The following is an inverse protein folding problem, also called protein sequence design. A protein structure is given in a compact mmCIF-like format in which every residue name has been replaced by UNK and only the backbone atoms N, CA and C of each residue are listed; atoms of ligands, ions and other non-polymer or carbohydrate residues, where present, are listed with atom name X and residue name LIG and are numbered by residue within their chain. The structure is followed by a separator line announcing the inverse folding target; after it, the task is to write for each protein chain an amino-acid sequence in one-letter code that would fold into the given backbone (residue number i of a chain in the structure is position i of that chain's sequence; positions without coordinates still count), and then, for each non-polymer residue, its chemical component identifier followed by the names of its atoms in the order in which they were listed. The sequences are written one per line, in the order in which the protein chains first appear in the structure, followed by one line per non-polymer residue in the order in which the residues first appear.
data_IF_454557692493
#
_entry.id   IF_454557692493
#
_cell.length_a   1.000
_cell.length_b   1.000
_cell.length_c   1.000
_cell.angle_alpha   90.00
_cell.angle_beta   90.00
_cell.angle_gamma   90.00
#
_symmetry.space_group_name_H-M   'P 1'
#
loop_
_entity.id
_entity.type
_entity.pdbx_description
1 polymer ?
#
# COMPACT_ATOMS: atom_id res chain seq x y z
N UNK A 1 -24.52 -5.52 -30.68
CA UNK A 1 -24.54 -5.53 -29.39
C UNK A 1 -24.59 -6.79 -28.77
N UNK A 2 -23.50 -7.39 -28.46
CA UNK A 2 -24.51 -8.59 -27.63
C UNK A 2 -25.23 -8.09 -26.87
N UNK A 3 -26.50 -9.51 -26.85
CA UNK A 3 -27.15 -8.73 -25.85
C UNK A 3 -27.13 -9.82 -24.40
N UNK A 4 -25.90 -9.56 -24.62
CA UNK A 4 -25.28 -10.72 -22.76
C UNK A 4 -25.23 -9.66 -21.80
N UNK A 5 -25.21 -10.08 -20.85
CA UNK A 5 -25.72 -9.38 -19.11
C UNK A 5 -23.99 -9.19 -19.05
N UNK A 6 -23.45 -7.66 -19.13
CA UNK A 6 -22.49 -7.34 -18.46
C UNK A 6 -22.34 -7.02 -17.02
N UNK A 7 -21.47 -8.03 -16.14
CA UNK A 7 -21.30 -7.92 -14.89
C UNK A 7 -20.56 -6.79 -14.52
N UNK A 8 -20.85 -5.91 -13.71
CA UNK A 8 -20.04 -4.73 -12.99
C UNK A 8 -20.37 -4.66 -11.41
N UNK A 9 -19.26 -3.97 -10.74
CA UNK A 9 -19.61 -3.77 -8.90
C UNK A 9 -19.20 -3.84 -8.21
N UNK A 10 -18.96 -4.30 -7.16
CA UNK A 10 -17.82 -4.46 -5.71
C UNK A 10 -18.55 -5.85 -4.87
N UNK A 11 -17.40 -6.39 -4.50
CA UNK A 11 -16.70 -7.34 -4.09
C UNK A 11 -16.07 -7.85 -3.30
N UNK A 12 -15.39 -8.70 -2.25
CA UNK A 12 -14.36 -8.56 -1.46
C UNK A 12 -13.58 -10.05 -2.46
N UNK A 13 -12.20 -9.90 -2.03
CA UNK A 13 -11.41 -10.78 -2.43
C UNK A 13 -10.23 -11.20 -0.76
N UNK A 14 -10.18 -12.37 -0.63
CA UNK A 14 -9.49 -12.83 0.15
C UNK A 14 -7.52 -12.49 -0.21
N UNK A 15 -7.16 -11.66 0.23
CA UNK A 15 -5.62 -11.50 -0.10
C UNK A 15 -4.68 -12.17 0.60
N UNK A 16 -3.84 -12.69 -0.16
CA UNK A 16 -2.88 -13.59 1.18
C UNK A 16 -1.97 -12.72 1.37
N UNK A 17 -1.33 -13.44 2.25
CA UNK A 17 -0.02 -12.69 2.59
C UNK A 17 0.78 -12.64 1.84
N UNK A 18 2.06 -11.72 1.83
CA UNK A 18 2.93 -11.81 0.95
C UNK A 18 2.77 -10.78 -0.54
N UNK A 19 1.65 -10.93 -0.94
CA UNK A 19 1.08 -10.15 -2.36
C UNK A 19 0.57 -8.54 -2.02
N UNK A 20 1.40 -7.95 -2.77
CA UNK A 20 0.87 -6.71 -2.81
C UNK A 20 -0.81 -6.74 -2.88
N UNK A 21 -1.49 -5.56 -2.69
CA UNK A 21 -2.69 -5.14 -3.20
C UNK A 21 -2.75 -4.84 -4.75
N UNK A 22 -1.64 -4.18 -5.13
CA UNK A 22 -1.46 -3.89 -6.35
C UNK A 22 -1.27 -5.59 -7.52
N UNK A 23 -0.64 -6.30 -6.81
CA UNK A 23 -0.49 -7.47 -7.37
C UNK A 23 -2.18 -8.65 -7.65
N UNK A 24 -2.69 -8.32 -6.39
CA UNK A 24 -4.16 -8.85 -6.47
C UNK A 24 -4.88 -8.36 -7.56
N UNK A 25 -4.60 -6.89 -7.84
CA UNK A 25 -5.32 -6.35 -9.28
C UNK A 25 -4.41 -7.08 -10.48
N UNK A 26 -3.68 -7.50 -10.53
CA UNK A 26 -3.21 -7.89 -11.86
C UNK A 26 -3.30 -9.39 -11.60
N UNK A 27 -3.53 -10.06 -10.70
CA UNK A 27 -3.88 -11.73 -10.80
C UNK A 27 -5.52 -11.82 -11.36
N UNK A 28 -6.18 -10.92 -10.67
CA UNK A 28 -7.61 -10.37 -10.91
C UNK A 28 -8.28 -10.27 -12.80
N UNK A 29 -6.91 -9.72 -12.66
CA UNK A 29 -6.91 -9.29 -14.45
C UNK A 29 -6.52 -10.54 -15.41
N UNK A 30 -5.46 -11.54 -15.15
CA UNK A 30 -5.20 -12.56 -15.64
C UNK A 30 -6.23 -13.56 -15.69
N UNK A 31 -6.72 -13.31 -14.59
CA UNK A 31 -8.09 -14.64 -14.74
C UNK A 31 -9.11 -13.68 -15.54
N UNK A 32 -9.45 -12.80 -14.91
CA UNK A 32 -11.08 -12.12 -15.60
C UNK A 32 -10.99 -11.77 -17.33
N UNK A 33 -9.59 -11.56 -18.10
CA UNK A 33 -9.56 -11.19 -19.40
C UNK A 33 -9.56 -12.26 -20.49
N UNK A 34 -9.55 -13.61 -20.12
CA UNK A 34 -9.52 -14.49 -20.95
C UNK A 34 -10.49 -15.33 -20.59
N UNK A 35 -11.70 -14.58 -19.31
CA UNK A 35 -12.88 -15.76 -18.97
C UNK A 35 -13.77 -14.78 -19.93
N UNK A 36 -15.29 -16.15 -20.35
CA UNK A 36 -16.30 -15.93 -20.97
C UNK A 36 -17.25 -15.23 -20.11
N UNK A 37 -16.98 -14.97 -18.34
CA UNK A 37 -17.85 -13.79 -17.25
C UNK A 37 -17.46 -12.39 -18.12
N UNK A 38 -16.62 -12.39 -18.21
CA UNK A 38 -16.04 -10.76 -18.90
C UNK A 38 -15.98 -10.23 -19.84
N UNK A 39 -16.11 -11.62 -20.77
CA UNK A 39 -16.17 -11.30 -22.32
C UNK A 39 -16.69 -10.30 -22.90
N UNK A 40 -18.39 -10.22 -22.38
CA UNK A 40 -19.30 -9.32 -22.84
C UNK A 40 -18.57 -7.71 -22.70
N UNK A 41 -18.17 -7.84 -21.44
CA UNK A 41 -17.05 -6.05 -20.79
C UNK A 41 -16.81 -6.06 -21.87
N UNK A 42 -15.80 -6.65 -22.41
CA UNK A 42 -14.16 -6.77 -23.52
C UNK A 42 -14.62 -6.36 -24.59
N UNK A 43 -15.82 -7.04 -25.20
CA UNK A 43 -16.26 -6.50 -26.31
C UNK A 43 -16.57 -5.23 -25.88
N UNK A 44 -18.01 -4.79 -25.47
CA UNK A 44 -18.40 -3.36 -25.14
C UNK A 44 -17.31 -2.15 -25.32
N UNK A 45 -16.61 -2.41 -24.24
CA UNK A 45 -15.20 -1.83 -24.20
C UNK A 45 -13.99 -1.73 -25.59
N UNK A 46 -14.29 -2.73 -26.62
CA UNK A 46 -13.68 -2.76 -27.51
C UNK A 46 -14.99 -2.11 -28.78
N UNK A 47 -15.94 -1.89 -28.45
CA UNK A 47 -16.84 -1.23 -29.72
C UNK A 47 -16.85 0.26 -28.93
N UNK A 48 -16.50 0.53 -28.08
CA UNK A 48 -16.64 2.22 -27.58
C UNK A 48 -15.17 2.79 -28.08
N UNK A 49 -13.99 2.08 -27.64
CA UNK A 49 -12.63 2.21 -28.28
C UNK A 49 -12.83 2.66 -29.58
N UNK A 50 -13.32 1.41 -30.30
CA UNK A 50 -13.75 1.80 -32.05
C UNK A 50 -14.47 3.24 -32.58
N UNK A 51 -15.36 3.62 -31.61
CA UNK A 51 -16.22 4.72 -31.67
C UNK A 51 -15.80 5.65 -31.42
N UNK A 52 -14.10 6.16 -30.87
CA UNK A 52 -13.59 7.25 -30.22
C UNK A 52 -12.66 7.85 -31.49
N UNK A 53 -13.04 9.00 -30.87
CA UNK A 53 -12.10 9.77 -32.35
C UNK A 53 -10.62 9.78 -32.50
N UNK A 54 -10.33 9.95 -33.51
CA UNK A 54 -8.79 9.66 -34.10
C UNK A 54 -7.56 10.30 -33.12
N UNK A 55 -8.09 11.06 -32.06
CA UNK A 55 -7.11 11.81 -31.24
C UNK A 55 -7.49 10.48 -30.01
N UNK A 56 -8.70 10.74 -29.25
CA UNK A 56 -8.67 9.86 -28.66
C UNK A 56 -8.35 8.36 -28.70
N UNK A 57 -8.00 7.94 -29.96
CA UNK A 57 -7.66 6.54 -29.96
C UNK A 57 -5.88 6.55 -30.44
N UNK A 58 -5.72 7.71 -30.64
CA UNK A 58 -3.86 7.61 -30.32
C UNK A 58 -3.30 7.96 -29.38
N UNK A 59 -4.69 8.66 -28.35
CA UNK A 59 -3.48 8.80 -26.98
C UNK A 59 -3.95 7.33 -25.94
N UNK A 60 -4.79 6.37 -26.70
CA UNK A 60 -4.95 5.22 -25.83
C UNK A 60 -4.12 4.20 -26.57
N UNK A 61 -3.32 4.05 -27.63
CA UNK A 61 -3.03 2.85 -28.86
C UNK A 61 -1.57 2.36 -27.88
N UNK A 62 -1.13 2.96 -27.03
CA UNK A 62 -0.23 2.04 -26.27
C UNK A 62 -1.06 1.37 -24.56
N UNK A 63 -2.34 1.48 -24.71
CA UNK A 63 -3.12 1.07 -23.66
C UNK A 63 -3.50 -0.25 -23.57
N UNK A 64 -3.06 -1.59 -23.08
CA UNK A 64 -4.06 -2.42 -23.42
C UNK A 64 -5.50 -2.44 -22.75
N UNK A 65 -6.06 -3.56 -23.54
CA UNK A 65 -7.44 -3.71 -22.87
C UNK A 65 -7.80 -4.56 -22.30
N UNK A 66 -7.82 -4.69 -21.14
CA UNK A 66 -7.77 -5.53 -19.77
C UNK A 66 -9.28 -4.77 -19.08
N UNK A 67 -9.71 -6.05 -18.17
CA UNK A 67 -10.88 -5.62 -17.52
C UNK A 67 -10.36 -5.01 -16.70
N UNK A 68 -11.32 -3.59 -15.92
CA UNK A 68 -11.18 -2.70 -15.35
C UNK A 68 -11.39 -2.75 -14.03
N UNK A 69 -10.41 -3.03 -13.12
CA UNK A 69 -10.75 -3.20 -11.98
C UNK A 69 -9.89 -2.50 -11.18
N UNK A 70 -10.11 -2.29 -9.62
CA UNK A 70 -9.21 -1.03 -8.76
C UNK A 70 -9.99 -2.03 -7.23
N UNK A 71 -8.77 -1.34 -6.37
CA UNK A 71 -9.71 -1.95 -4.99
C UNK A 71 -9.73 -0.42 -3.98
N UNK A 72 -10.45 -0.79 -3.31
CA UNK A 72 -10.98 0.24 -1.87
C UNK A 72 -10.64 0.35 -0.49
N UNK A 73 -9.37 0.25 -1.12
CA UNK A 73 -7.94 0.44 0.81
C UNK A 73 -7.13 -0.68 0.48
N UNK A 74 -5.77 -0.19 0.28
CA UNK A 74 -4.72 -0.64 0.37
C UNK A 74 -4.36 -1.86 1.36
N UNK A 75 -3.67 -2.64 1.57
CA UNK A 75 -3.66 -3.66 2.61
C UNK A 75 -2.04 -3.79 2.61
N UNK A 76 -1.16 -3.72 3.46
CA UNK A 76 -0.05 -3.93 3.15
C UNK A 76 0.32 -5.27 2.83
N UNK A 77 2.12 -5.46 2.41
CA UNK A 77 2.25 -7.03 2.11
C UNK A 77 2.28 -8.21 2.80
N UNK A 78 2.13 -7.76 3.97
CA UNK A 78 2.43 -8.30 5.27
C UNK A 78 1.09 -9.00 5.81
N UNK A 79 0.05 -8.19 5.31
CA UNK A 79 -1.35 -8.60 5.71
C UNK A 79 -2.07 -9.11 4.89
N UNK A 80 -2.87 -10.12 5.69
CA UNK A 80 -3.99 -10.68 4.76
C UNK A 80 -5.67 -10.13 5.21
N UNK A 81 -6.29 -10.92 4.34
CA UNK A 81 -7.63 -10.79 4.70
C UNK A 81 -8.49 -9.61 3.50
N UNK A 82 -9.45 -8.92 3.62
CA UNK A 82 -10.61 -8.88 2.92
C UNK A 82 -10.28 -7.52 2.45
N UNK A 83 -9.79 -7.18 0.75
CA UNK A 83 -9.65 -6.42 -0.17
C UNK A 83 -10.76 -6.03 -0.86
N UNK A 84 -11.60 -5.17 -0.31
CA UNK A 84 -12.64 -4.64 -1.42
C UNK A 84 -12.53 -4.33 -2.65
N UNK A 85 -13.06 -4.84 -3.76
CA UNK A 85 -12.31 -4.69 -5.32
C UNK A 85 -13.99 -4.36 -6.15
N UNK A 86 -13.29 -3.17 -7.16
CA UNK A 86 -14.37 -3.22 -8.18
C UNK A 86 -14.01 -3.37 -9.23
N UNK A 87 -15.18 -3.35 -10.11
CA UNK A 87 -14.79 -4.30 -11.51
C UNK A 87 -16.12 -3.25 -12.13
N UNK A 88 -15.25 -2.70 -13.40
CA UNK A 88 -16.19 -1.80 -14.49
C UNK A 88 -16.87 -1.03 -13.55
N UNK A 89 -18.00 -0.25 -13.47
CA UNK A 89 -18.40 0.73 -12.76
C UNK A 89 -18.41 0.77 -11.44
N UNK A 90 -18.23 -0.48 -11.21
CA UNK A 90 -18.41 -0.83 -9.43
C UNK A 90 -16.69 -0.05 -9.24
N UNK A 91 -15.77 0.19 -9.91
CA UNK A 91 -14.87 1.04 -9.35
C UNK A 91 -15.12 2.79 -8.79
N UNK A 92 -15.88 3.11 -9.46
CA UNK A 92 -16.74 4.32 -9.19
C UNK A 92 -17.15 4.19 -7.58
N UNK A 93 -17.48 3.25 -7.41
CA UNK A 93 -17.87 2.87 -5.80
C UNK A 93 -16.62 3.11 -4.75
N UNK A 94 -15.44 3.01 -4.71
CA UNK A 94 -14.45 2.43 -4.12
C UNK A 94 -13.83 3.23 -3.32
N UNK A 95 -14.48 4.68 -3.70
CA UNK A 95 -13.96 5.73 -2.93
C UNK A 95 -14.81 5.63 -1.48
N UNK A 96 -15.62 5.11 -1.24
CA UNK A 96 -17.22 4.98 -0.82
C UNK A 96 -16.40 3.39 0.58
N UNK A 97 -15.67 3.10 0.14
CA UNK A 97 -15.06 2.23 1.08
C UNK A 97 -13.82 2.39 1.65
N UNK A 98 -13.08 3.81 1.14
CA UNK A 98 -11.76 4.22 1.89
C UNK A 98 -12.37 4.94 2.91
N UNK A 99 -13.04 5.17 3.44
CA UNK A 99 -13.83 6.20 4.32
C UNK A 99 -14.43 5.47 5.13
N UNK A 100 -14.55 4.17 5.04
CA UNK A 100 -16.12 3.19 6.21
C UNK A 100 -14.46 2.26 7.26
N UNK A 101 -15.26 2.20 8.38
CA UNK A 101 -14.99 1.15 9.39
C UNK A 101 -14.25 -0.09 8.84
N UNK A 102 -13.09 -0.92 9.20
CA UNK A 102 -12.17 -1.81 9.10
C UNK A 102 -12.15 -2.52 10.61
N UNK A 103 -12.34 -3.81 10.84
CA UNK A 103 -11.96 -4.30 11.63
C UNK A 103 -10.47 -5.23 11.61
N UNK A 104 -9.71 -5.64 12.64
CA UNK A 104 -8.51 -5.80 12.17
C UNK A 104 -7.84 -7.39 13.43
N UNK A 105 -7.52 -8.20 13.36
CA UNK A 105 -6.48 -8.76 14.02
C UNK A 105 -5.73 -8.72 14.11
N UNK A 106 -4.18 -8.54 15.05
CA UNK A 106 -3.01 -7.95 15.15
C UNK A 106 -2.52 -8.99 15.99
N UNK A 107 -0.92 -9.22 15.71
CA UNK A 107 -0.48 -9.77 16.44
C UNK A 107 1.29 -8.47 16.70
N UNK A 108 0.99 -7.76 18.29
CA UNK A 108 2.40 -7.44 18.43
C UNK A 108 3.12 -7.96 19.12
N UNK A 109 4.36 -7.82 18.57
CA UNK A 109 5.81 -8.48 19.35
C UNK A 109 6.39 -7.34 20.72
N UNK A 110 7.13 -8.05 21.55
CA UNK A 110 7.83 -6.56 22.61
C UNK A 110 9.04 -6.70 21.95
N UNK A 111 9.77 -5.91 22.53
CA UNK A 111 11.01 -5.64 22.57
C UNK A 111 12.49 -5.27 21.72
N UNK A 112 11.64 -5.08 20.28
CA UNK A 112 12.33 -4.61 19.47
C UNK A 112 11.03 -3.78 18.68
N UNK A 113 12.29 -2.62 17.76
CA UNK A 113 11.34 -1.53 16.98
C UNK A 113 12.08 -1.63 15.54
N UNK A 114 11.13 -1.72 14.48
CA UNK A 114 12.17 -1.45 13.08
C UNK A 114 11.54 -0.44 12.59
N UNK A 115 12.36 -0.23 11.31
CA UNK A 115 12.11 1.15 10.64
C UNK A 115 11.00 0.95 10.16
N UNK A 116 10.12 -0.23 9.79
CA UNK A 116 8.89 0.18 8.86
C UNK A 116 7.67 -0.74 10.00
N UNK A 117 7.74 -0.21 11.47
CA UNK A 117 7.11 -1.09 12.61
C UNK A 117 6.12 -2.08 12.51
N UNK A 118 6.88 -3.26 11.47
CA UNK A 118 6.40 -4.54 11.21
C UNK A 118 7.87 -5.39 11.28
N UNK A 119 7.46 -6.65 10.52
CA UNK A 119 8.75 -7.54 11.33
C UNK A 119 9.50 -7.78 9.78
N UNK A 120 8.83 -7.40 8.93
CA UNK A 120 9.53 -7.10 8.17
C UNK A 120 10.58 -5.86 7.31
N UNK A 121 10.59 -4.72 8.35
CA UNK A 121 11.93 -3.57 8.88
C UNK A 121 13.17 -4.50 9.60
N UNK A 122 14.11 -3.67 9.52
CA UNK A 122 15.32 -3.97 9.81
C UNK A 122 15.23 -3.32 11.26
N UNK A 123 15.76 -3.95 12.61
CA UNK A 123 15.48 -3.61 13.51
C UNK A 123 16.19 -2.06 14.41
N UNK A 124 16.05 -0.95 14.62
CA UNK A 124 16.52 0.16 14.85
C UNK A 124 16.57 0.00 16.68
N UNK A 125 15.99 0.10 17.27
CA UNK A 125 16.44 -0.06 18.21
C UNK A 125 15.72 -1.30 18.96
N UNK A 126 15.84 -1.40 20.30
CA UNK A 126 15.48 -2.85 20.93
C UNK A 126 15.62 -2.57 22.70
N UNK A 127 14.95 -2.71 23.55
CA UNK A 127 14.20 -2.41 24.59
C UNK A 127 14.21 -3.65 25.71
N UNK A 128 14.31 -4.05 26.71
CA UNK A 128 13.51 -4.83 27.91
C UNK A 128 12.24 -5.20 27.64
N UNK A 129 11.87 -6.37 28.13
CA UNK A 129 10.59 -7.08 28.08
C UNK A 129 10.18 -7.65 28.64
N UNK A 130 10.96 -7.96 29.48
CA UNK A 130 10.77 -8.99 30.95
C UNK A 130 9.64 -8.20 31.69
N UNK A 131 9.45 -7.00 31.99
CA UNK A 131 8.67 -6.33 32.70
C UNK A 131 7.12 -6.31 31.89
N UNK A 132 6.79 -6.62 30.72
CA UNK A 132 5.43 -6.36 30.10
C UNK A 132 4.98 -7.77 30.67
N UNK A 133 3.80 -7.28 31.58
CA UNK A 133 2.73 -8.52 31.63
C UNK A 133 1.33 -8.44 30.71
N UNK A 134 0.64 -9.41 30.94
CA UNK A 134 -0.91 -9.25 30.39
C UNK A 134 -1.54 -7.96 30.54
N UNK A 135 -1.66 -7.73 31.90
CA UNK A 135 -2.26 -6.63 32.52
C UNK A 135 -1.82 -5.23 32.41
N UNK A 136 -0.36 -5.11 32.19
CA UNK A 136 0.18 -3.76 32.12
C UNK A 136 -0.56 -3.70 30.32
N UNK A 137 -0.17 -4.54 29.20
CA UNK A 137 -0.73 -4.43 28.37
C UNK A 137 -2.31 -3.75 28.17
N UNK A 138 -3.38 -4.94 28.91
CA UNK A 138 -4.67 -4.28 28.99
C UNK A 138 -4.80 -2.92 29.58
N UNK A 139 -3.78 -2.52 30.23
CA UNK A 139 -4.07 -1.10 30.66
C UNK A 139 -3.52 -0.35 30.26
N UNK A 140 -2.52 -0.66 29.42
CA UNK A 140 -2.06 0.06 28.38
C UNK A 140 -3.07 0.46 27.00
N UNK A 141 -3.58 -0.42 26.74
CA UNK A 141 -4.78 -0.10 25.76
C UNK A 141 -5.82 0.42 25.84
N UNK A 142 -5.89 0.86 27.21
CA UNK A 142 -7.15 2.17 27.38
C UNK A 142 -6.78 3.52 26.98
N UNK A 143 -5.67 4.31 26.56
CA UNK A 143 -5.61 5.13 26.19
C UNK A 143 -5.43 5.42 24.55
N UNK A 144 -5.76 3.84 23.98
CA UNK A 144 -5.86 4.37 22.59
C UNK A 144 -7.78 3.90 21.91
N UNK A 145 -8.23 3.63 22.83
CA UNK A 145 -9.44 3.63 22.95
C UNK A 145 -10.41 4.97 22.19
N UNK A 146 -11.36 5.21 21.58
CA UNK A 146 -12.23 6.02 21.71
C UNK A 146 -11.48 7.19 20.45
N UNK A 147 -11.71 8.36 20.47
CA UNK A 147 -10.83 9.64 19.30
C UNK A 147 -9.30 9.77 19.78
N UNK A 148 -8.64 10.07 19.43
CA UNK A 148 -7.34 9.98 19.14
C UNK A 148 -6.28 10.48 17.86
N UNK A 149 -5.39 11.16 18.69
CA UNK A 149 -4.51 11.47 16.99
C UNK A 149 -3.16 10.51 17.09
N UNK A 150 -3.58 9.97 15.99
CA UNK A 150 -2.47 8.82 15.18
C UNK A 150 -1.22 9.28 14.62
N UNK A 151 0.16 9.80 14.40
CA UNK A 151 1.28 9.89 13.88
C UNK A 151 1.61 8.36 12.19
N UNK A 152 1.04 8.48 11.55
CA UNK A 152 0.94 7.72 10.34
C UNK A 152 2.58 7.22 10.16
N UNK A 153 2.69 6.27 10.28
CA UNK A 153 4.36 5.23 9.76
C UNK A 153 5.00 5.81 8.52
N UNK A 154 6.64 6.65 8.60
CA UNK A 154 6.84 6.54 7.37
C UNK A 154 6.83 6.02 6.38
N UNK A 155 6.58 4.48 6.40
CA UNK A 155 6.29 3.54 5.62
C UNK A 155 5.27 3.62 5.02
N UNK A 156 4.29 4.61 4.46
CA UNK A 156 2.75 4.64 4.43
C UNK A 156 2.42 5.01 2.74
N UNK A 157 1.67 5.07 2.22
CA UNK A 157 1.01 5.26 1.24
C UNK A 157 0.75 6.87 0.64
N UNK A 158 0.69 7.36 2.13
CA UNK A 158 0.62 9.12 2.23
C UNK A 158 1.34 9.70 0.88
N UNK A 159 0.34 10.66 0.33
CA UNK A 159 1.31 11.57 -0.78
C UNK A 159 1.81 12.79 -0.13
N UNK A 160 3.44 13.04 -0.03
CA UNK A 160 3.69 14.04 0.33
C UNK A 160 4.31 14.70 -1.48
N UNK A 161 3.95 16.10 -1.68
CA UNK A 161 4.43 16.90 -2.45
C UNK A 161 4.20 15.87 -4.12
N UNK A 162 2.93 15.21 -4.15
CA UNK A 162 2.62 14.32 -5.46
C UNK A 162 3.74 13.05 -4.65
N UNK A 163 4.53 12.41 -4.91
CA UNK A 163 5.19 11.38 -4.47
C UNK A 163 4.62 11.06 -3.09
N UNK A 164 4.85 9.29 -2.69
CA UNK A 164 3.96 8.77 -1.60
C UNK A 164 5.25 8.48 -0.63
N UNK A 165 5.25 8.63 0.70
CA UNK A 165 5.61 8.74 1.69
C UNK A 165 7.08 7.50 1.43
N UNK A 166 6.48 5.99 1.77
CA UNK A 166 7.27 5.25 1.12
C UNK A 166 8.87 5.16 0.18
N UNK A 167 8.29 6.19 -0.73
CA UNK A 167 9.32 6.47 -1.57
C UNK A 167 10.21 6.88 -1.36
N UNK A 168 10.39 8.22 -0.75
CA UNK A 168 11.37 8.60 0.12
C UNK A 168 12.03 7.63 1.20
N UNK A 169 10.87 7.48 1.81
CA UNK A 169 11.88 5.67 3.05
C UNK A 169 12.68 4.94 2.09
N UNK A 170 12.40 4.57 1.36
CA UNK A 170 13.65 3.74 -0.16
C UNK A 170 14.85 4.47 -0.79
N UNK A 171 14.66 5.73 -0.88
CA UNK A 171 15.54 6.56 -0.88
C UNK A 171 16.23 6.70 -0.36
N UNK A 172 16.44 6.96 0.98
CA UNK A 172 16.88 7.38 2.60
C UNK A 172 16.84 8.61 2.62
N UNK A 173 15.91 9.51 2.20
CA UNK A 173 15.43 10.94 2.36
C UNK A 173 14.67 10.71 3.21
N UNK A 174 14.73 12.29 4.03
CA UNK A 174 13.69 12.58 4.70
C UNK A 174 12.72 13.16 4.21
N UNK A 175 11.13 12.88 4.45
CA UNK A 175 10.51 13.46 3.81
C UNK A 175 10.28 15.16 3.94
N UNK A 176 10.83 16.10 2.80
CA UNK A 176 10.73 17.60 3.13
C UNK A 176 9.68 18.29 3.70
N UNK A 177 8.93 17.28 4.28
CA UNK A 177 7.62 18.09 5.18
C UNK A 177 7.54 16.91 6.46
N UNK A 178 7.24 17.74 7.81
CA UNK A 178 7.23 16.73 9.12
C UNK A 178 5.36 16.17 8.82
N UNK A 179 5.89 14.89 8.94
CA UNK A 179 4.55 13.80 9.41
C UNK A 179 3.29 14.75 10.73
N UNK A 180 2.68 15.02 10.41
CA UNK A 180 1.02 15.82 10.70
C UNK A 180 0.24 14.62 11.39
N UNK A 181 0.31 14.39 13.12
CA UNK A 181 -0.40 13.34 13.35
C UNK A 181 -2.29 13.70 12.56
N UNK A 182 -3.25 12.72 12.58
CA UNK A 182 -4.65 12.81 12.52
C UNK A 182 -5.13 12.48 13.45
N UNK A 183 -6.37 12.73 13.41
CA UNK A 183 -7.60 12.51 14.08
C UNK A 183 -7.93 10.69 13.82
N UNK A 184 -8.48 10.16 14.43
CA UNK A 184 -8.47 8.37 14.17
C UNK A 184 -9.81 8.13 15.20
N UNK A 185 -10.42 7.10 15.25
CA UNK A 185 -11.52 6.32 16.11
C UNK A 185 -11.38 4.98 16.17
N UNK A 186 -11.38 4.50 17.78
CA UNK A 186 -11.32 2.93 17.74
C UNK A 186 -12.13 3.13 18.43
N UNK A 187 -13.37 2.19 17.76
CA UNK A 187 -14.28 2.15 18.76
C UNK A 187 -14.73 0.55 19.06
N UNK A 188 -13.52 -0.07 18.79
CA UNK A 188 -13.52 -1.43 19.98
C UNK A 188 -11.94 -1.19 19.61
N UNK A 189 -11.17 -2.34 21.12
CA UNK A 189 -9.98 -2.77 21.68
C UNK A 189 -9.84 -3.56 21.88
N UNK A 190 -9.79 -4.80 22.10
CA UNK A 190 -9.22 -5.83 22.94
C UNK A 190 -8.33 -7.08 22.92
N UNK A 191 -7.75 -7.73 24.07
CA UNK A 191 -7.21 -8.81 23.56
C UNK A 191 -7.50 -9.55 23.51
N UNK A 192 -7.43 -10.77 22.29
CA UNK A 192 -7.85 -11.73 22.34
C UNK A 192 -6.79 -13.01 22.67
N UNK A 193 -5.61 -12.93 22.84
CA UNK A 193 -4.70 -14.17 23.18
C UNK A 193 -3.54 -13.38 24.13
N UNK A 194 -2.93 -13.81 24.52
CA UNK A 194 -1.63 -13.70 25.35
C UNK A 194 -0.54 -14.34 25.22
N UNK A 195 0.61 -14.47 24.95
CA UNK A 195 1.87 -15.31 24.62
C UNK A 195 2.57 -15.06 25.69
N UNK A 196 3.03 -15.61 26.67
CA UNK A 196 4.19 -15.89 27.71
C UNK A 196 5.49 -15.98 26.70
N UNK A 197 6.60 -15.30 27.06
CA UNK A 197 7.72 -15.41 26.11
C UNK A 197 8.41 -16.86 25.96
N UNK A 198 8.80 -17.10 24.81
CA UNK A 198 8.76 -18.43 24.49
C UNK A 198 7.13 -19.76 24.41
N UNK A 199 6.63 -19.09 24.13
CA UNK A 199 5.11 -19.91 23.66
C UNK A 199 4.60 -19.37 22.60
N UNK A 200 4.96 -19.29 21.52
CA UNK A 200 4.66 -18.70 20.00
C UNK A 200 5.52 -18.70 19.41
N UNK A 201 5.33 -18.75 17.60
CA UNK A 201 6.05 -19.45 17.06
C UNK A 201 6.20 -17.51 15.97
N UNK A 202 6.18 -16.60 16.75
CA UNK A 202 6.20 -15.18 15.91
C UNK A 202 7.55 -15.02 15.63
N UNK A 203 8.16 -14.93 14.31
CA UNK A 203 9.48 -14.59 14.06
C UNK A 203 10.16 -12.94 14.86
N UNK A 204 11.30 -13.39 15.12
CA UNK A 204 11.83 -12.11 15.67
C UNK A 204 12.51 -11.73 14.27
N UNK A 205 12.76 -10.06 14.35
CA UNK A 205 13.09 -9.76 13.04
C UNK A 205 14.32 -10.14 12.51
N UNK A 206 14.82 -10.19 11.46
CA UNK A 206 16.23 -11.01 10.74
C UNK A 206 17.71 -9.82 10.65
N UNK A 207 17.25 -8.55 10.10
CA UNK A 207 17.88 -7.68 10.39
C UNK A 207 18.31 -6.00 10.78
N UNK A 208 19.82 -5.99 10.81
CA UNK A 208 19.67 -4.73 12.30
C UNK A 208 20.21 -3.51 11.12
N UNK A 209 19.47 -2.39 11.23
CA UNK A 209 19.88 -1.29 10.87
C UNK A 209 21.38 -1.00 11.13
N UNK A 210 22.39 -0.62 9.96
CA UNK A 210 23.30 -0.60 10.02
C UNK A 210 24.06 0.83 9.64
N UNK A 211 25.22 1.42 10.76
CA UNK A 211 25.50 2.67 10.54
C UNK A 211 24.90 3.97 10.27
N UNK A 212 24.97 4.84 9.29
CA UNK A 212 24.07 5.62 9.06
C UNK A 212 22.77 5.40 9.00
N UNK A 213 22.22 4.23 8.56
CA UNK A 213 20.74 4.20 8.14
C UNK A 213 20.24 3.90 9.87
N UNK A 214 20.88 3.27 11.11
CA UNK A 214 20.43 3.63 12.58
C UNK A 214 20.80 4.55 12.93
N UNK A 215 21.52 5.49 12.35
CA UNK A 215 21.56 7.24 13.35
C UNK A 215 20.18 7.55 12.84
N UNK A 216 20.36 7.65 11.10
CA UNK A 216 18.97 8.45 10.76
C UNK A 216 17.42 7.96 11.33
N UNK A 217 17.26 6.67 11.50
CA UNK A 217 16.48 5.86 12.23
C UNK A 217 15.91 6.47 13.47
N UNK A 218 16.74 5.94 14.43
CA UNK A 218 16.90 6.78 15.62
C UNK A 218 16.72 8.04 16.02
N UNK A 219 17.40 8.82 15.10
CA UNK A 219 16.57 10.34 15.22
C UNK A 219 15.08 10.52 15.00
N UNK A 220 15.07 9.95 13.91
CA UNK A 220 13.43 9.85 12.89
C UNK A 220 12.54 9.65 14.26
N UNK A 221 12.70 8.57 14.81
CA UNK A 221 12.20 8.07 16.21
C UNK A 221 12.26 8.56 17.47
N UNK A 222 13.36 9.06 17.52
CA UNK A 222 13.64 9.93 19.14
C UNK A 222 12.85 11.15 19.27
N UNK A 223 12.52 12.00 18.00
CA UNK A 223 11.91 12.83 17.68
C UNK A 223 10.40 12.54 18.13
N UNK A 224 10.00 11.35 17.40
CA UNK A 224 8.58 10.87 18.03
C UNK A 224 8.22 10.22 19.63
N UNK A 225 9.35 9.85 19.93
CA UNK A 225 9.50 10.03 21.75
C UNK A 225 8.94 11.18 22.66
N UNK A 226 9.36 11.99 22.25
CA UNK A 226 9.68 13.26 22.65
C UNK A 226 7.60 13.53 22.82
N UNK A 227 6.63 12.80 21.68
CA UNK A 227 5.86 13.08 21.23
C UNK A 227 4.69 12.35 22.43
N UNK A 228 3.17 12.70 22.98
CA UNK A 228 2.50 12.20 23.78
C UNK A 228 1.69 10.69 22.83
N UNK A 229 2.01 9.96 23.33
CA UNK A 229 1.61 8.63 22.56
C UNK A 229 -0.25 8.57 21.87
N UNK A 230 -0.68 9.34 22.80
CA UNK A 230 -2.38 9.44 22.36
C UNK A 230 -2.62 10.83 22.50
N UNK A 231 -2.75 11.82 22.19
CA UNK A 231 -3.34 13.05 23.04
C UNK A 231 -4.93 12.73 22.45
N UNK A 232 -5.82 13.01 23.58
CA UNK A 232 -7.26 12.60 23.01
C UNK A 232 -7.61 13.93 22.06
N UNK A 233 -7.91 13.66 21.24
CA UNK A 233 -9.02 14.74 20.54
C UNK A 233 -9.24 16.16 21.04
N UNK A 234 -8.84 16.84 21.03
CA UNK A 234 -9.65 17.92 21.75
C UNK A 234 -10.67 19.04 20.51
N UNK A 235 -12.16 19.05 20.32
CA UNK A 235 -12.65 19.23 19.75
C UNK A 235 -12.70 20.97 19.90
N UNK A 236 -11.40 21.05 19.09
CA UNK A 236 -11.27 22.69 17.84
C UNK A 236 -12.73 22.99 17.26
N UNK A 237 -13.64 23.40 17.82
CA UNK A 237 -14.73 23.95 16.84
C UNK A 237 -13.88 25.23 16.60
N UNK A 238 -13.53 25.21 15.22
CA UNK A 238 -13.04 26.42 14.63
C UNK A 238 -14.88 27.91 14.54
N UNK A 239 -14.34 29.24 15.46
CA UNK A 239 -15.29 29.76 15.51
C UNK A 239 -16.08 30.64 14.41
N UNK A 240 -17.02 30.16 14.16
CA UNK A 240 -17.49 31.24 13.16
C UNK A 240 -17.49 32.62 13.33
N UNK A 241 -16.30 33.34 12.44
CA UNK A 241 -16.17 34.89 12.41
C UNK A 241 -17.42 35.24 11.33
N UNK A 242 -18.55 36.14 12.35
CA UNK A 242 -19.25 36.72 11.98
C UNK A 242 -19.25 38.22 11.62
N UNK A 243 -18.64 38.80 10.66
CA UNK A 243 -18.28 39.74 10.54
C UNK A 243 -18.94 40.88 9.27
N UNK A 244 -19.61 41.55 9.90
CA UNK A 244 -21.40 42.13 8.86
C UNK A 244 -20.84 43.03 7.68
N UNK A 245 -21.67 42.63 6.56
CA UNK A 245 -21.88 43.79 5.28
C UNK A 245 -21.88 44.81 5.44
N UNK A 246 -21.17 45.95 4.81
CA UNK A 246 -21.43 47.22 4.44
C UNK A 246 -21.28 47.57 3.15
N UNK A 247 -22.12 48.21 2.40
CA UNK A 247 -22.57 48.30 0.94
C UNK A 247 -22.35 49.58 1.16
N UNK A 248 -22.05 50.16 -0.44
CA UNK A 248 -21.89 50.91 -1.32
C UNK A 248 -21.68 51.05 -2.41
N UNK A 249 -22.34 51.22 -3.82
CA UNK A 249 -22.08 51.96 -4.67
C UNK A 249 -20.95 52.02 -6.02
N UNK A 250 -21.51 51.64 -7.41
CA UNK A 250 -20.59 51.12 -8.50
C UNK A 250 -20.40 52.49 -9.67
N UNK A 251 -20.03 51.96 -10.54
CA UNK A 251 -20.11 52.05 -11.87
C UNK A 251 -19.39 51.51 -13.32
N UNK A 252 -19.49 50.77 -13.60
CA UNK A 252 -18.65 50.95 -15.50
C UNK A 252 -18.37 49.27 -15.26
N UNK A 253 -18.62 49.26 -16.75
CA UNK A 253 -18.29 48.06 -17.80
C UNK A 253 -16.85 48.13 -18.81
N UNK A 254 -16.77 47.07 -18.70
CA UNK A 254 -15.75 46.86 -19.93
C UNK A 254 -15.94 45.13 -19.80
N UNK A 255 -16.00 44.67 -21.40
CA UNK A 255 -16.07 43.75 -22.01
C UNK A 255 -14.85 42.55 -22.13
N UNK A 256 -15.13 41.72 -22.27
CA UNK A 256 -13.75 40.86 -22.69
C UNK A 256 -13.14 40.58 -24.34
N UNK A 257 -11.92 40.42 -24.46
CA UNK A 257 -11.83 40.47 -26.21
C UNK A 257 -11.68 39.15 -26.37
N UNK A 258 -12.24 38.16 -27.83
CA UNK A 258 -12.23 37.30 -28.34
C UNK A 258 -11.52 36.66 -29.05
N UNK A 259 -11.26 35.22 -28.78
CA UNK A 259 -10.74 34.31 -29.79
C UNK A 259 -10.40 35.02 -31.54
N UNK A 260 -9.39 34.54 -32.11
CA UNK A 260 -9.29 33.99 -33.65
C UNK A 260 -8.02 32.44 -33.80
N UNK A 261 -8.44 31.80 -34.23
CA UNK A 261 -8.22 30.66 -34.99
C UNK A 261 -7.53 30.47 -36.33
N UNK A 262 -7.32 30.10 -36.67
CA UNK A 262 -5.85 29.31 -37.60
C UNK A 262 -5.76 29.49 -38.97
N UNK A 263 -4.57 29.65 -39.38
CA UNK A 263 -4.39 29.15 -40.92
C UNK A 263 -2.72 28.94 -40.87
N UNK A 264 -2.27 28.16 -42.19
CA UNK A 264 -2.64 26.94 -42.76
C UNK A 264 -1.50 26.26 -43.66
N UNK A 265 -1.40 24.90 -43.47
CA UNK A 265 0.04 24.48 -44.14
C UNK A 265 0.33 24.83 -45.58
N UNK A 266 1.86 25.05 -46.00
CA UNK A 266 2.10 24.54 -47.32
C UNK A 266 3.10 23.72 -47.16
N UNK A 267 3.40 22.59 -47.95
CA UNK A 267 4.46 21.71 -48.16
C UNK A 267 4.89 22.03 -49.46
N UNK A 268 6.48 21.86 -49.22
CA UNK A 268 7.38 21.64 -50.68
C UNK A 268 8.55 20.74 -49.99
N UNK A 269 8.93 19.76 -50.90
CA UNK A 269 10.21 19.09 -51.02
C UNK A 269 10.73 18.90 -52.67
N UNK A 270 11.91 18.42 -52.80
CA UNK A 270 13.02 18.11 -52.44
C UNK A 270 14.23 18.97 -53.18
N UNK A 271 15.29 19.06 -53.18
CA UNK A 271 16.21 19.35 -53.85
C UNK A 271 17.92 19.25 -53.02
N UNK A 272 18.82 17.45 -54.05
CA UNK A 272 19.72 17.48 -53.95
C UNK A 272 20.90 18.11 -54.22
N UNK A 273 21.99 17.49 -53.31
CA UNK A 273 23.54 17.35 -53.95
C UNK A 273 24.39 16.81 -52.73
N UNK A 274 24.71 15.42 -52.63
CA UNK A 274 26.24 15.13 -53.03
C UNK A 274 27.22 15.77 -52.75
N UNK A 275 28.11 14.89 -51.99
CA UNK A 275 28.87 13.98 -52.56
C UNK A 275 29.89 12.96 -50.93
N UNK A 276 29.06 11.65 -51.26
CA UNK A 276 30.09 10.24 -51.44
C UNK A 276 31.25 10.57 -50.90
N UNK A 277 32.31 9.65 -50.44
CA UNK A 277 31.75 7.80 -50.56
C UNK A 277 32.65 7.63 -49.05
N UNK A 278 31.74 6.31 -49.02
CA UNK A 278 32.28 5.07 -48.06
C UNK A 278 33.18 3.96 -49.22
N UNK A 279 33.37 2.49 -49.13
CA UNK A 279 33.00 2.04 -47.94
C UNK A 279 34.29 0.71 -47.43
N UNK A 280 34.05 0.05 -46.10
CA UNK A 280 33.89 -1.41 -46.45
C UNK A 280 35.36 -2.00 -45.70
N UNK A 281 34.54 -3.38 -44.99
CA UNK A 281 35.11 -4.43 -43.93
C UNK A 281 36.39 -5.17 -44.22
N UNK A 282 37.08 -6.41 -43.47
CA UNK A 282 37.55 -7.57 -43.35
C UNK A 282 38.57 -7.02 -42.34
N UNK A 283 38.99 -7.66 -41.84
CA UNK A 283 38.84 -9.56 -41.25
C UNK A 283 39.41 -10.31 -40.09
N UNK A 284 38.86 -11.67 -40.62
CA UNK A 284 38.85 -12.83 -39.40
C UNK A 284 40.40 -12.60 -38.99
N UNK A 285 40.95 -13.21 -37.89
CA UNK A 285 41.53 -14.52 -37.39
C UNK A 285 41.99 -14.81 -36.40
N UNK A 286 41.86 -16.32 -36.02
CA UNK A 286 42.08 -17.15 -34.94
C UNK A 286 43.44 -17.45 -34.83
N UNK A 287 43.35 -18.39 -34.08
CA UNK A 287 44.45 -19.55 -33.34
C UNK A 287 45.44 -19.10 -32.55
N UNK A 288 46.23 -19.91 -31.50
CA UNK A 288 46.11 -20.89 -30.67
C UNK A 288 47.03 -20.48 -29.09
N UNK A 289 46.62 -21.01 -28.10
CA UNK A 289 46.66 -22.32 -27.37
C UNK A 289 47.95 -22.31 -26.33
N UNK A 290 47.50 -22.90 -25.52
CA UNK A 290 48.07 -23.67 -24.26
C UNK A 290 49.47 -22.59 -23.61
N UNK A 291 49.10 -22.60 -21.86
CA UNK A 291 49.46 -23.81 -21.19
C UNK A 291 50.59 -23.66 -20.46
N UNK A 292 51.31 -23.75 -19.43
CA UNK A 292 50.59 -24.13 -18.06
C UNK A 292 51.65 -23.75 -16.89
N UNK A 293 51.09 -23.54 -15.88
CA UNK A 293 51.83 -23.80 -14.25
C UNK A 293 52.71 -22.66 -13.61
N UNK A 294 52.29 -21.90 -12.66
CA UNK A 294 52.82 -21.58 -11.39
C UNK A 294 54.24 -21.96 -10.77
N UNK A 295 54.34 -21.27 -9.36
CA UNK A 295 54.30 -20.56 -8.49
C UNK A 295 55.43 -19.73 -7.53
N UNK A 296 55.16 -18.73 -7.08
CA UNK A 296 56.17 -18.55 -5.99
C UNK A 296 55.56 -16.66 -5.42
N UNK A 297 55.10 -17.10 -4.05
CA UNK A 297 55.80 -17.06 -2.72
C UNK A 297 55.67 -15.17 -1.91
N UNK A 298 54.42 -15.06 -1.16
CA UNK A 298 54.60 -14.09 0.10
C UNK A 298 55.02 -13.30 0.19
N UNK A 299 54.31 -12.07 0.32
CA UNK A 299 54.71 -11.03 1.85
C UNK A 299 53.22 -10.53 2.35
N UNK A 300 54.11 -10.43 3.78
CA UNK A 300 52.44 -10.49 4.80
C UNK A 300 52.20 -8.96 4.73
N UNK A 301 51.46 -8.07 4.92
CA UNK A 301 51.04 -7.38 5.83
C UNK A 301 49.89 -7.14 6.65
N UNK A 302 49.58 -6.90 8.05
CA UNK A 302 49.10 -6.63 9.20
C UNK A 302 47.95 -6.01 9.01
N UNK A 303 46.82 -6.38 9.12
CA UNK A 303 45.57 -5.27 8.94
C UNK A 303 44.52 -5.32 9.13
N UNK A 304 44.34 -6.01 10.78
CA UNK A 304 42.96 -6.06 11.45
C UNK A 304 41.70 -5.86 11.03
N UNK A 305 40.95 -5.97 10.07
CA UNK A 305 39.74 -5.90 9.94
C UNK A 305 38.92 -7.00 10.67
N UNK A 306 38.35 -6.74 12.08
CA UNK A 306 37.52 -8.04 12.38
C UNK A 306 35.97 -7.61 11.59
N UNK A 307 36.11 -8.92 10.49
CA UNK A 307 35.07 -8.76 9.78
C UNK A 307 33.81 -9.76 11.15
N UNK A 308 32.93 -8.83 11.35
CA UNK A 308 31.98 -9.72 12.35
C UNK A 308 31.23 -10.61 11.29
N UNK A 309 31.63 -11.93 11.46
CA UNK A 309 30.69 -12.85 10.73
C UNK A 309 30.10 -13.17 12.13
N UNK A 310 28.31 -12.90 11.90
CA UNK A 310 27.48 -13.19 12.31
C UNK A 310 27.71 -14.74 13.07
N UNK A 311 27.71 -15.01 14.32
CA UNK A 311 27.78 -16.41 14.83
C UNK A 311 26.28 -16.45 14.32
N UNK A 312 26.06 -18.22 13.71
CA UNK A 312 24.74 -18.24 13.12
C UNK A 312 24.24 -18.89 14.65
N UNK A 313 24.25 -18.88 15.91
CA UNK A 313 24.23 -20.09 17.41
C UNK A 313 23.81 -19.41 18.00
N UNK A 314 23.36 -17.92 18.23
CA UNK A 314 22.61 -17.41 19.27
C UNK A 314 21.14 -17.86 19.28
N UNK A 315 20.60 -18.37 19.77
CA UNK A 315 19.00 -18.33 20.20
C UNK A 315 18.01 -16.98 19.89
N UNK A 316 16.96 -17.03 18.99
CA UNK A 316 16.43 -15.84 18.60
C UNK A 316 15.61 -14.96 19.77
N UNK A 317 15.64 -13.83 19.94
CA UNK A 317 14.81 -13.96 21.40
C UNK A 317 12.95 -13.89 21.41
N UNK A 318 13.24 -14.15 22.45
CA UNK A 318 11.65 -14.67 22.46
C UNK A 318 10.58 -14.54 23.39
N UNK A 319 10.09 -12.75 23.17
CA UNK A 319 9.88 -11.91 23.61
C UNK A 319 7.76 -12.23 24.52
N UNK A 320 7.36 -11.56 24.93
CA UNK A 320 6.48 -11.81 25.01
C UNK A 320 5.32 -10.91 23.49
N UNK A 321 4.49 -11.53 23.39
CA UNK A 321 3.29 -11.12 22.08
C UNK A 321 1.84 -11.40 22.69
N UNK A 322 1.20 -10.42 22.10
CA UNK A 322 -0.24 -9.96 22.21
C UNK A 322 -1.27 -10.29 20.71
N UNK A 323 -1.74 -10.65 20.55
CA UNK A 323 -2.94 -10.77 19.70
C UNK A 323 -4.14 -9.99 20.18
N UNK A 324 -4.35 -8.89 19.53
CA UNK A 324 -5.66 -8.06 19.91
C UNK A 324 -6.53 -7.80 18.85
N UNK A 325 -7.96 -7.28 18.78
CA UNK A 325 -8.83 -7.40 17.49
C UNK A 325 -9.02 -5.87 18.10
N UNK A 326 -9.25 -4.94 16.80
CA UNK A 326 -9.95 -3.89 16.74
C UNK A 326 -10.74 -3.55 16.15
N UNK A 327 -11.82 -2.35 16.10
CA UNK A 327 -12.18 -2.10 14.87
C UNK A 327 -12.63 -0.37 15.21
N UNK A 328 -11.63 0.14 13.80
CA UNK A 328 -11.27 1.42 13.62
C UNK A 328 -11.82 2.67 12.65
N UNK A 329 -11.81 3.93 12.26
CA UNK A 329 -12.19 4.79 11.66
C UNK A 329 -10.92 4.68 10.17
N UNK A 330 -11.55 5.12 9.17
CA UNK A 330 -10.12 5.50 7.96
C UNK A 330 -9.27 6.06 8.14
N UNK A 331 -7.99 5.74 8.05
CA UNK A 331 -6.55 6.54 8.31
C UNK A 331 -6.16 6.07 9.38
N UNK A 332 -6.80 5.10 10.06
CA UNK A 332 -5.92 4.23 11.09
C UNK A 332 -4.72 3.53 10.69
N UNK A 333 -3.56 3.46 11.26
CA UNK A 333 -2.32 2.53 10.87
C UNK A 333 -1.75 1.50 12.01
N UNK A 334 -2.09 0.20 12.13
CA UNK A 334 -2.23 -0.92 12.57
C UNK A 334 -0.50 -0.90 13.06
N UNK A 335 0.29 -0.70 12.61
CA UNK A 335 1.79 -0.34 12.46
C UNK A 335 2.13 0.82 13.77
N UNK A 336 1.77 1.68 13.41
CA UNK A 336 1.76 2.61 14.45
C UNK A 336 1.64 2.32 15.69
N UNK A 337 -0.04 1.79 16.27
CA UNK A 337 -0.60 1.31 17.29
C UNK A 337 0.79 0.12 18.12
N UNK A 338 0.94 -0.78 17.41
CA UNK A 338 2.00 -1.65 17.43
C UNK A 338 2.88 -0.98 17.74
N UNK A 339 3.93 0.01 17.29
CA UNK A 339 4.76 1.08 18.27
C UNK A 339 4.68 1.74 19.49
N UNK A 340 3.25 2.28 19.44
CA UNK A 340 2.96 3.53 19.97
C UNK A 340 2.58 2.57 21.58
N UNK A 341 2.05 1.08 21.24
CA UNK A 341 1.33 0.34 22.70
C UNK A 341 3.06 -0.06 23.27
N UNK A 342 3.98 -0.40 22.30
CA UNK A 342 5.56 -1.10 22.77
C UNK A 342 6.24 0.66 23.59
N UNK A 343 5.52 1.90 23.32
CA UNK A 343 6.49 2.66 23.95
C UNK A 343 5.74 3.14 25.31
N UNK A 344 4.21 3.07 25.50
CA UNK A 344 3.33 3.35 26.72
C UNK A 344 3.54 2.42 27.71
N UNK A 345 4.47 1.04 27.17
CA UNK A 345 4.96 0.11 27.68
C UNK A 345 6.28 -0.04 28.57
N UNK A 346 6.95 1.44 27.96
CA UNK A 346 8.47 1.34 28.55
C UNK A 346 9.04 0.81 27.32
N UNK A 347 8.91 0.06 26.47
CA UNK A 347 9.74 -0.50 25.76
C UNK A 347 9.45 -0.36 24.24
N UNK A 348 9.79 -1.69 23.33
CA UNK A 348 9.71 -1.24 21.97
C UNK A 348 8.63 -2.59 21.43
N UNK A 349 7.60 -1.96 20.69
CA UNK A 349 6.70 -3.16 19.89
C UNK A 349 6.98 -2.89 18.31
N UNK A 350 6.53 -4.42 17.53
CA UNK A 350 6.31 -3.94 16.37
C UNK A 350 4.83 -5.10 15.89
N UNK A 351 4.73 -5.21 14.47
CA UNK A 351 3.72 -5.40 14.07
C UNK A 351 4.14 -6.71 13.51
N UNK A 352 3.52 -7.92 14.16
CA UNK A 352 4.09 -9.37 13.54
C UNK A 352 3.23 -10.06 12.33
N UNK A 353 1.61 -9.91 12.68
CA UNK A 353 0.65 -10.40 11.60
C UNK A 353 -0.46 -9.57 11.97
N UNK A 354 -0.75 -9.09 10.45
CA UNK A 354 -2.65 -8.45 10.18
C UNK A 354 -3.30 -9.26 9.48
N UNK A 355 -4.21 -9.33 10.26
CA UNK A 355 -5.64 -9.77 9.32
C UNK A 355 -6.53 -8.91 9.23
N UNK A 356 -7.21 -8.36 8.05
CA UNK A 356 -7.99 -7.62 8.26
C UNK A 356 -9.55 -8.32 7.91
N UNK A 357 -10.02 -8.76 9.11
CA UNK A 357 -11.20 -10.15 9.02
C UNK A 357 -12.30 -8.76 8.64
N UNK A 358 -12.77 -7.50 8.96
CA UNK A 358 -14.06 -6.56 8.25
C UNK A 358 -13.29 -5.42 7.11
N UNK A 359 -13.94 -4.94 6.12
CA UNK A 359 -14.23 -3.83 5.70
C UNK A 359 -15.46 -3.11 5.50
N UNK A 360 -15.80 -2.18 5.74
CA UNK A 360 -17.63 -1.77 5.79
C UNK A 360 -18.47 -3.44 6.05
N UNK A 361 -19.43 -3.36 4.97
CA UNK A 361 -19.97 -4.90 5.31
C UNK A 361 -19.22 -6.34 4.85
N UNK A 362 -18.13 -5.85 4.28
CA UNK A 362 -17.46 -7.35 3.67
C UNK A 362 -16.94 -8.05 5.02
N UNK A 363 -17.36 -8.97 5.25
CA UNK A 363 -16.39 -9.85 6.26
C UNK A 363 -15.76 -11.15 5.69
N UNK A 364 -14.72 -11.36 6.57
CA UNK A 364 -13.96 -12.75 5.96
C UNK A 364 -14.33 -13.90 6.22
N UNK A 365 -15.56 -14.29 5.12
CA UNK A 365 -15.87 -15.64 4.95
C UNK A 365 -15.68 -16.08 3.88
N UNK A 366 -15.27 -17.68 3.71
CA UNK A 366 -14.64 -18.36 2.58
C UNK A 366 -15.61 -17.88 1.47
N UNK A 367 -16.73 -18.17 2.01
CA UNK A 367 -18.41 -17.75 0.96
C UNK A 367 -18.32 -16.38 0.31
N UNK A 368 -18.02 -15.40 1.29
CA UNK A 368 -18.16 -14.39 0.96
C UNK A 368 -16.99 -13.36 0.62
N UNK A 369 -16.21 -14.01 0.86
CA UNK A 369 -15.11 -13.72 0.01
C UNK A 369 -14.28 -14.60 -1.47
N UNK A 370 -13.91 -13.80 -2.27
CA UNK A 370 -12.98 -14.51 -3.53
C UNK A 370 -11.55 -15.20 -3.21
N UNK A 371 -11.45 -16.64 -3.14
CA UNK A 371 -10.17 -17.24 -2.48
C UNK A 371 -9.61 -17.13 -3.97
N UNK A 372 -7.90 -17.02 -3.63
CA UNK A 372 -7.10 -17.39 -4.68
C UNK A 372 -7.35 -18.98 -5.01
N UNK A 373 -7.00 -19.88 -4.38
CA UNK A 373 -7.85 -21.35 -4.82
C UNK A 373 -8.99 -21.41 -5.15
N UNK A 374 -10.05 -20.71 -5.30
CA UNK A 374 -10.72 -20.58 -6.45
C UNK A 374 -10.64 -19.92 -8.02
N UNK A 375 -9.70 -18.94 -7.53
CA UNK A 375 -9.11 -18.51 -9.32
C UNK A 375 -8.09 -19.68 -9.80
N UNK A 376 -7.39 -20.16 -8.79
CA UNK A 376 -6.20 -21.53 -9.73
C UNK A 376 -7.49 -22.93 -10.28
N UNK A 377 -8.31 -23.02 -9.60
CA UNK A 377 -9.54 -23.93 -9.92
C UNK A 377 -10.42 -23.71 -11.02
N UNK A 378 -10.35 -22.68 -11.51
CA UNK A 378 -10.52 -22.12 -12.68
C UNK A 378 -11.81 -21.56 -12.72
N UNK A 379 -12.56 -21.33 -13.76
CA UNK A 379 -14.02 -20.47 -14.24
C UNK A 379 -14.99 -21.00 -13.94
N UNK A 380 -15.46 -22.34 -14.11
CA UNK A 380 -16.15 -22.84 -13.58
C UNK A 380 -16.45 -23.11 -11.96
N UNK A 381 -15.59 -22.72 -11.14
CA UNK A 381 -15.54 -22.53 -10.14
C UNK A 381 -15.92 -20.77 -9.60
N UNK A 382 -14.67 -19.85 -9.68
CA UNK A 382 -14.22 -18.73 -9.62
C UNK A 382 -15.54 -18.04 -10.47
N UNK A 383 -16.45 -18.38 -11.29
CA UNK A 383 -17.23 -17.58 -12.33
C UNK A 383 -18.60 -17.57 -11.30
N UNK A 384 -19.37 -18.56 -11.44
CA UNK A 384 -20.53 -18.58 -10.48
C UNK A 384 -20.48 -17.96 -9.18
N UNK A 385 -19.01 -17.61 -8.27
CA UNK A 385 -18.77 -17.29 -7.21
C UNK A 385 -18.75 -15.95 -7.42
N UNK A 386 -18.33 -14.95 -8.53
CA UNK A 386 -17.89 -13.48 -8.45
C UNK A 386 -18.86 -13.40 -9.08
N UNK A 387 -19.91 -13.85 -10.45
CA UNK A 387 -21.58 -13.30 -10.64
C UNK A 387 -22.52 -13.04 -9.48
N UNK A 388 -22.36 -14.23 -8.69
CA UNK A 388 -23.55 -13.92 -7.39
C UNK A 388 -23.23 -12.83 -6.59
N UNK A 389 -21.69 -12.39 -6.38
CA UNK A 389 -21.50 -10.93 -6.09
C UNK A 389 -21.96 -10.17 -6.21
N UNK A 390 -21.34 -9.90 -8.03
CA UNK A 390 -21.62 -8.87 -8.28
C UNK A 390 -23.60 -8.28 -8.38
N UNK A 391 -24.04 -9.63 -8.72
CA UNK A 391 -25.62 -9.66 -8.85
C UNK A 391 -26.05 -9.30 -7.29
N UNK A 392 -25.59 -9.25 -6.08
CA UNK A 392 -26.08 -8.90 -5.00
C UNK A 392 -25.76 -7.98 -4.72
N UNK A 393 -24.59 -7.71 -4.88
CA UNK A 393 -23.91 -5.40 -5.02
C UNK A 393 -25.21 -4.78 -5.75
N UNK A 394 -25.67 -5.50 -6.93
CA UNK A 394 -26.25 -4.74 -8.12
C UNK A 394 -28.07 -4.37 -7.31
N UNK A 395 -28.90 -5.32 -6.91
CA UNK A 395 -29.17 -5.59 -6.16
C UNK A 395 -29.32 -4.60 -4.74
N UNK A 396 -28.47 -4.59 -4.05
CA UNK A 396 -28.30 -3.55 -2.61
C UNK A 396 -28.21 -2.87 -3.26
N UNK A 397 -27.77 -1.93 -3.75
CA UNK A 397 -27.73 -0.42 -4.80
C UNK A 397 -28.81 -0.01 -5.47
N UNK A 398 -29.45 -1.00 -6.15
CA UNK A 398 -30.96 -0.51 -6.29
C UNK A 398 -32.19 -0.42 -5.34
N UNK A 399 -32.18 -1.47 -4.70
CA UNK A 399 -32.71 -1.14 -2.96
C UNK A 399 -32.33 0.20 -2.47
N UNK A 400 -31.31 0.86 -2.25
CA UNK A 400 -30.62 1.80 -1.70
C UNK A 400 -31.35 3.34 -2.55
N UNK A 401 -31.11 2.88 -3.81
CA UNK A 401 -31.66 4.35 -4.35
C UNK A 401 -33.01 4.13 -4.77
N UNK A 402 -34.12 3.37 -3.89
CA UNK A 402 -35.13 3.21 -4.22
C UNK A 402 -35.70 3.94 -2.60
N UNK A 403 -34.96 3.74 -1.93
CA UNK A 403 -35.43 4.34 -0.64
C UNK A 403 -34.64 6.45 -0.68
#
# INVERSE_FOLDING_TARGET
MSGEKIYEGVFAVHKPQGVTSADVIRTLQHHFNPSKLFKPWLEEERARRNRESSYQRNRRRSRRLDVKIGHGGTLDPLATGVLVTGVGKGTKSLNDFLGCTKTYETVVLFGAETDTYDKLGKIVRRAPYEHITREAVEKALEQFRGKIMQRPPIFSALKVQGKKLYEYAREGKEPPIEIQSRPVEVSDLRILEWYEPGTHEYEWPREEAAGEEKEVAERLLAKDDTLPVAPAAETEVPAEDSGEQETSTGTKRKTPPPAEEPAKDEEDAPSATDTELAPSAAKKQKITANGDSAPAQDELSDGSSETVTASANEPSPQPPAVKITMTVSSGFYVRSLAHDLGKALGSCGLMSSLIRTRQADFELESDKVLEYKDLEAGEDVWGPKVKRFLEEWEKKRAEANTK
#
